data_IF_156863427505
#
_entry.id   IF_156863427505
#
_cell.length_a   1.000
_cell.length_b   1.000
_cell.length_c   1.000
_cell.angle_alpha   90.00
_cell.angle_beta   90.00
_cell.angle_gamma   90.00
#
_symmetry.space_group_name_H-M   'P 1'
#
loop_
_entity.id
_entity.type
_entity.pdbx_description
1 polymer ?
#
# COMPACT_ATOMS: atom_id res chain seq x y z
N UNK A 1 11.73 -11.66 14.00
CA UNK A 1 11.59 -10.87 12.82
C UNK A 1 11.94 -11.94 11.56
N UNK A 2 11.08 -12.25 10.87
CA UNK A 2 10.85 -13.11 9.32
C UNK A 2 12.21 -13.21 8.57
N UNK A 3 13.07 -14.17 8.40
CA UNK A 3 14.22 -13.77 7.21
C UNK A 3 13.71 -13.27 5.65
N UNK A 4 12.55 -13.62 5.44
CA UNK A 4 12.13 -13.16 3.73
C UNK A 4 11.77 -11.41 4.02
N UNK A 5 11.25 -11.32 5.30
CA UNK A 5 10.96 -9.86 5.22
C UNK A 5 12.37 -8.63 5.24
N UNK A 6 13.16 -9.48 5.86
CA UNK A 6 14.43 -8.68 6.20
C UNK A 6 15.17 -8.87 4.72
N UNK A 7 15.00 -9.56 3.97
CA UNK A 7 15.64 -9.81 2.63
C UNK A 7 14.64 -8.62 1.55
N UNK A 8 13.38 -8.99 1.50
CA UNK A 8 12.79 -7.95 1.00
C UNK A 8 13.21 -6.61 1.11
N UNK A 9 13.02 -5.96 2.46
CA UNK A 9 14.09 -4.55 3.38
C UNK A 9 15.62 -4.42 2.48
N UNK A 10 15.75 -5.34 1.98
CA UNK A 10 17.17 -4.84 1.32
C UNK A 10 17.40 -4.72 -0.12
N UNK A 11 16.51 -4.83 -0.63
CA UNK A 11 16.54 -4.69 -1.91
C UNK A 11 16.32 -3.16 -1.86
N UNK A 12 17.22 -2.50 -3.06
CA UNK A 12 16.91 -1.37 -3.61
C UNK A 12 15.92 -0.81 -4.70
N UNK A 13 14.80 -0.08 -4.00
CA UNK A 13 13.92 0.39 -5.01
C UNK A 13 13.83 1.92 -5.41
N UNK A 14 13.89 2.08 -6.60
CA UNK A 14 13.95 3.80 -7.02
C UNK A 14 12.73 3.94 -7.83
N UNK A 15 11.67 4.85 -7.26
CA UNK A 15 10.40 5.54 -7.80
C UNK A 15 10.90 5.72 -9.62
N UNK A 16 11.97 6.29 -9.93
CA UNK A 16 12.37 6.81 -10.98
C UNK A 16 12.96 5.39 -11.84
N UNK A 17 12.64 4.16 -12.24
CA UNK A 17 12.82 3.80 -13.37
C UNK A 17 11.12 3.29 -13.81
N UNK A 18 10.94 3.96 -14.54
CA UNK A 18 10.22 3.83 -15.30
C UNK A 18 9.74 2.51 -16.28
N UNK A 19 10.41 1.83 -15.99
CA UNK A 19 10.43 0.70 -16.56
C UNK A 19 10.55 -1.02 -15.61
N UNK A 20 10.27 -2.11 -15.92
CA UNK A 20 9.72 -3.47 -15.13
C UNK A 20 11.03 -3.37 -13.50
N UNK A 21 10.26 -3.54 -12.66
CA UNK A 21 10.96 -3.80 -11.22
C UNK A 21 12.10 -5.00 -11.40
N UNK A 22 12.82 -5.08 -11.17
CA UNK A 22 13.78 -5.93 -10.88
C UNK A 22 13.42 -7.39 -10.50
N UNK A 23 13.17 -8.48 -11.25
CA UNK A 23 12.95 -9.75 -10.86
C UNK A 23 13.47 -10.68 -9.29
N UNK A 24 14.24 -9.70 -8.81
CA UNK A 24 14.66 -10.15 -7.30
C UNK A 24 13.80 -9.68 -6.04
N UNK A 25 13.08 -8.40 -6.81
CA UNK A 25 11.98 -7.86 -6.17
C UNK A 25 10.98 -8.86 -6.14
N UNK A 26 10.44 -9.48 -7.12
CA UNK A 26 8.83 -9.97 -7.26
C UNK A 26 9.27 -11.47 -6.36
N UNK A 27 10.56 -11.66 -6.52
CA UNK A 27 11.04 -13.40 -5.69
C UNK A 27 11.20 -12.67 -4.39
N UNK A 28 11.49 -11.66 -4.09
CA UNK A 28 11.35 -11.55 -2.71
C UNK A 28 10.16 -11.22 -1.71
N UNK A 29 9.18 -10.65 -2.77
CA UNK A 29 7.79 -10.50 -2.43
C UNK A 29 7.11 -12.01 -2.29
N UNK A 30 7.49 -12.80 -3.30
CA UNK A 30 7.30 -14.09 -3.30
C UNK A 30 7.21 -14.98 -2.14
N UNK A 31 8.86 -15.00 -1.69
CA UNK A 31 9.36 -15.40 -0.71
C UNK A 31 8.60 -15.36 0.61
N UNK A 32 7.75 -13.69 1.00
CA UNK A 32 7.12 -12.72 1.60
C UNK A 32 6.09 -13.59 2.40
N UNK A 33 4.95 -13.65 0.97
CA UNK A 33 3.85 -14.03 0.88
C UNK A 33 3.98 -15.89 0.91
N UNK A 34 5.12 -16.07 0.64
CA UNK A 34 5.23 -18.38 0.92
C UNK A 34 5.20 -18.05 2.52
N UNK A 35 5.92 -17.04 3.24
CA UNK A 35 6.15 -17.61 4.44
C UNK A 35 5.37 -17.28 5.25
N UNK A 36 3.97 -16.07 4.68
CA UNK A 36 3.31 -15.29 5.85
C UNK A 36 1.97 -15.88 5.46
N UNK A 37 1.59 -15.78 4.10
CA UNK A 37 -0.14 -15.71 3.45
C UNK A 37 -0.21 -14.17 3.02
N UNK A 38 -1.43 -14.08 2.43
CA UNK A 38 -1.37 -12.94 1.81
C UNK A 38 -2.58 -12.33 2.46
N UNK A 39 -2.87 -12.50 3.74
CA UNK A 39 -3.85 -11.72 4.95
C UNK A 39 -3.20 -11.08 5.50
N UNK A 40 -2.01 -10.62 5.62
CA UNK A 40 -1.50 -9.67 6.38
C UNK A 40 -0.47 -9.24 6.25
N UNK A 41 -0.09 -9.02 4.31
CA UNK A 41 1.18 -8.48 4.26
C UNK A 41 1.10 -7.23 4.29
N UNK A 42 0.43 -6.06 4.08
CA UNK A 42 0.50 -4.83 4.28
C UNK A 42 0.87 -4.65 5.75
N UNK A 43 0.00 -4.89 6.93
CA UNK A 43 0.79 -4.73 8.28
C UNK A 43 1.34 -5.28 8.79
N UNK A 44 2.70 -6.56 8.00
CA UNK A 44 3.81 -6.88 7.93
C UNK A 44 4.39 -6.10 7.77
N UNK A 45 4.49 -5.47 6.11
CA UNK A 45 5.38 -4.30 5.34
C UNK A 45 4.92 -2.79 6.32
N UNK A 46 4.12 -2.43 6.89
CA UNK A 46 3.89 -1.41 7.43
C UNK A 46 4.51 -1.12 8.70
N UNK A 47 4.61 -2.30 9.12
CA UNK A 47 5.60 -2.82 10.94
C UNK A 47 6.55 -2.69 10.93
N UNK A 48 7.29 -2.99 9.43
CA UNK A 48 8.74 -2.76 9.04
C UNK A 48 9.38 -1.34 8.75
N UNK A 49 7.95 -0.54 7.78
CA UNK A 49 8.16 0.89 8.17
C UNK A 49 8.76 1.70 9.82
N UNK A 50 7.37 1.64 10.53
CA UNK A 50 7.52 1.50 11.60
C UNK A 50 9.10 1.60 12.67
N UNK A 51 9.64 -0.04 12.21
CA UNK A 51 10.71 -0.47 13.19
C UNK A 51 12.02 0.59 12.14
N UNK A 52 11.80 1.15 10.86
CA UNK A 52 12.93 2.05 10.60
C UNK A 52 13.60 1.07 9.77
N UNK A 53 13.01 -0.16 8.96
CA UNK A 53 13.75 -1.01 8.15
C UNK A 53 13.76 -1.16 6.38
N UNK A 54 12.26 -0.25 6.35
CA UNK A 54 11.52 0.20 5.18
C UNK A 54 11.50 1.83 5.14
N UNK A 55 11.53 2.69 3.82
CA UNK A 55 10.58 3.40 4.18
C UNK A 55 9.36 3.02 3.22
N UNK A 56 8.06 4.50 3.36
CA UNK A 56 6.82 4.70 2.66
C UNK A 56 6.86 3.73 1.85
N UNK A 57 8.02 4.58 1.04
CA UNK A 57 8.06 4.42 -0.84
C UNK A 57 8.20 3.11 -1.02
N UNK A 58 9.35 2.63 -0.24
CA UNK A 58 9.63 0.88 -0.23
C UNK A 58 8.00 0.40 -0.10
N UNK A 59 7.40 0.61 1.25
CA UNK A 59 6.30 -0.18 1.09
C UNK A 59 5.30 -0.03 0.29
N UNK A 60 5.58 0.53 -0.13
CA UNK A 60 4.10 0.96 -1.42
C UNK A 60 4.17 0.39 -2.72
N UNK A 61 5.61 0.39 -3.06
CA UNK A 61 6.08 -0.65 -4.12
C UNK A 61 6.25 -2.19 -3.98
N UNK A 62 6.44 -2.48 -2.33
CA UNK A 62 6.39 -3.83 -2.14
C UNK A 62 4.94 -4.15 -2.29
N UNK A 63 3.72 -3.52 -1.61
CA UNK A 63 2.40 -3.96 -1.56
C UNK A 63 1.81 -3.70 -3.13
N UNK A 64 2.16 -3.12 -4.25
CA UNK A 64 1.61 -3.06 -5.80
C UNK A 64 2.53 -3.90 -6.34
N UNK A 65 3.39 -4.79 -6.05
CA UNK A 65 4.15 -5.73 -6.54
C UNK A 65 2.90 -7.03 -6.01
N UNK A 66 3.04 -6.74 -4.52
CA UNK A 66 2.00 -8.13 -3.86
C UNK A 66 0.96 -7.72 -4.65
N UNK A 67 0.06 -7.00 -4.73
CA UNK A 67 -1.39 -7.33 -5.52
C UNK A 67 -1.29 -7.94 -6.20
N UNK A 68 -0.63 -8.03 -7.53
CA UNK A 68 -0.01 -9.47 -8.25
C UNK A 68 0.49 -10.37 -8.29
N UNK A 69 1.03 -10.96 -6.90
CA UNK A 69 1.73 -12.32 -6.87
C UNK A 69 0.86 -12.56 -5.89
N UNK A 70 0.04 -12.00 -5.15
CA UNK A 70 -0.75 -12.48 -4.21
C UNK A 70 -2.25 -13.46 -4.67
N UNK A 71 -1.56 -15.13 -4.15
CA UNK A 71 -3.00 -16.23 -4.26
C UNK A 71 -4.55 -15.62 -4.64
N UNK A 72 -4.77 -15.03 -4.09
CA UNK A 72 -6.58 -13.87 -3.91
C UNK A 72 -6.33 -13.22 -4.76
N UNK A 73 -5.14 -12.34 -5.45
CA UNK A 73 -5.50 -10.91 -6.74
C UNK A 73 -5.78 -10.01 -5.55
N UNK A 74 -4.57 -9.89 -4.32
CA UNK A 74 -4.46 -8.77 -3.65
C UNK A 74 -5.96 -8.30 -2.83
N UNK A 75 -7.23 -9.35 -2.53
CA UNK A 75 -8.26 -8.91 -1.98
C UNK A 75 -7.92 -8.75 -0.56
N UNK A 76 -7.74 -9.89 0.30
CA UNK A 76 -7.22 -9.34 1.31
C UNK A 76 -6.17 -8.16 2.08
N UNK A 77 -5.52 -8.03 1.13
CA UNK A 77 -4.48 -6.41 1.28
C UNK A 77 -5.23 -5.34 1.24
N UNK A 78 -6.30 -5.33 -0.05
CA UNK A 78 -6.96 -4.15 0.11
C UNK A 78 -8.26 -3.87 0.79
N UNK A 79 -8.85 -5.11 1.36
CA UNK A 79 -9.50 -5.08 2.62
C UNK A 79 -8.75 -4.05 3.90
N UNK A 80 -7.46 -4.43 3.85
CA UNK A 80 -6.38 -4.32 4.96
C UNK A 80 -6.33 -2.40 4.77
N UNK A 81 -6.35 -2.06 3.49
CA UNK A 81 -5.77 -0.72 3.08
C UNK A 81 -7.18 0.34 3.16
N UNK A 82 -8.46 -0.43 2.51
CA UNK A 82 -9.56 0.26 2.92
C UNK A 82 -10.27 0.42 4.73
N UNK A 83 -9.23 -0.64 5.19
CA UNK A 83 -9.33 -0.53 6.82
C UNK A 83 -8.83 0.92 7.31
N UNK A 84 -7.52 1.13 6.68
CA UNK A 84 -6.69 2.32 7.41
C UNK A 84 -7.24 3.05 6.78
N UNK A 85 -7.73 3.77 5.75
CA UNK A 85 -8.22 4.60 5.48
C UNK A 85 -9.44 5.36 5.64
N UNK A 86 -10.37 4.00 6.57
CA UNK A 86 -11.45 4.54 7.02
C UNK A 86 -11.44 4.92 8.03
N UNK A 87 -10.15 4.28 8.95
CA UNK A 87 -9.85 4.52 10.69
C UNK A 87 -9.06 6.12 10.36
N UNK A 88 -7.74 6.13 9.39
CA UNK A 88 -7.40 7.81 9.57
C UNK A 88 -6.68 7.84 10.54
N UNK A 89 -6.09 7.11 11.02
CA UNK A 89 -5.29 7.22 12.97
C UNK A 89 -4.19 7.48 13.03
N UNK A 90 -3.16 6.48 11.97
CA UNK A 90 -1.93 6.77 11.59
C UNK A 90 -1.59 6.85 10.27
N UNK A 91 -0.59 7.83 10.03
CA UNK A 91 -0.17 8.70 8.99
C UNK A 91 0.74 7.73 8.38
N UNK A 92 1.11 6.79 8.42
CA UNK A 92 1.81 5.61 8.04
C UNK A 92 1.39 4.66 6.84
N UNK A 93 0.53 4.31 7.83
CA UNK A 93 0.08 3.38 6.85
C UNK A 93 -1.43 4.10 5.63
N UNK A 94 -1.83 5.07 6.73
CA UNK A 94 -2.54 6.28 5.46
C UNK A 94 -1.88 6.54 4.53
N UNK A 95 -0.50 6.93 4.36
CA UNK A 95 0.45 7.72 3.68
C UNK A 95 0.43 6.50 2.26
N UNK A 96 0.89 4.72 2.91
CA UNK A 96 0.62 3.76 1.92
C UNK A 96 -0.33 3.60 1.69
N UNK A 97 -1.64 3.84 1.74
CA UNK A 97 -2.75 3.20 1.14
C UNK A 97 -3.65 4.17 0.43
N UNK A 98 -3.22 5.61 0.34
CA UNK A 98 -3.47 6.46 -0.41
C UNK A 98 -2.40 6.58 -1.83
N UNK A 99 -1.34 6.10 -1.41
CA UNK A 99 -0.57 5.90 -3.08
C UNK A 99 0.04 4.45 -3.32
N UNK A 100 -0.94 4.13 -2.99
CA UNK A 100 -0.86 2.08 -3.35
C UNK A 100 -1.58 1.74 -4.50
N UNK A 101 -1.42 1.39 -5.73
CA UNK A 101 -2.01 1.81 -7.11
C UNK A 101 -3.65 1.72 -7.12
N UNK A 102 -4.34 0.47 -6.34
CA UNK A 102 -5.72 0.42 -6.06
C UNK A 102 -6.58 1.41 -5.61
N UNK A 103 -7.44 2.08 -6.47
CA UNK A 103 -8.69 2.47 -5.73
C UNK A 103 -8.92 2.68 -4.26
N UNK A 104 -8.61 3.55 -3.51
CA UNK A 104 -9.31 3.26 -1.95
C UNK A 104 -10.59 3.47 -2.05
N UNK A 105 -10.92 2.65 -1.19
CA UNK A 105 -12.40 2.31 -0.99
C UNK A 105 -13.21 1.85 -2.03
N UNK A 106 -14.54 1.04 -1.80
CA UNK A 106 -15.18 0.39 -2.61
C UNK A 106 -16.28 1.82 -3.38
N UNK A 107 -17.40 2.28 -2.97
CA UNK A 107 -17.32 2.91 -3.81
C UNK A 107 -17.12 4.64 -3.54
N UNK A 108 -18.13 5.26 -4.64
CA UNK A 108 -17.54 7.03 -5.21
C UNK A 108 -18.18 7.50 -3.96
N UNK A 109 -19.21 7.25 -3.12
CA UNK A 109 -20.18 7.79 -1.79
C UNK A 109 -19.12 7.97 -0.99
N UNK A 110 -18.81 7.31 -0.47
CA UNK A 110 -17.56 6.71 0.76
C UNK A 110 -16.25 7.39 0.43
N UNK A 111 -15.50 7.18 -0.49
CA UNK A 111 -14.99 8.02 -1.21
C UNK A 111 -14.68 9.41 -0.75
N UNK A 112 -15.62 10.12 -1.25
CA UNK A 112 -15.57 11.40 -1.57
C UNK A 112 -16.24 11.77 -0.09
N UNK A 113 -16.51 11.15 0.98
CA UNK A 113 -16.80 11.08 2.47
C UNK A 113 -15.60 11.66 3.35
N UNK A 114 -14.84 10.28 3.15
CA UNK A 114 -13.45 9.73 3.88
C UNK A 114 -12.45 10.88 2.92
N UNK A 115 -12.08 10.68 1.67
CA UNK A 115 -11.32 11.78 1.45
C UNK A 115 -11.01 12.94 1.57
N UNK A 116 -12.29 13.78 1.34
CA UNK A 116 -12.79 14.87 1.72
C UNK A 116 -12.09 15.11 3.28
N UNK A 117 -12.43 14.27 3.98
CA UNK A 117 -12.59 14.36 5.82
C UNK A 117 -11.22 13.79 6.05
N UNK A 118 -10.60 13.06 5.80
CA UNK A 118 -8.61 13.04 5.28
C UNK A 118 -8.13 14.26 4.85
N UNK A 119 -8.69 14.97 3.56
CA UNK A 119 -7.76 16.15 2.97
C UNK A 119 -7.75 17.27 4.31
N UNK A 120 -8.57 17.54 4.88
CA UNK A 120 -9.10 18.05 6.35
C UNK A 120 -8.24 18.20 7.30
N UNK A 121 -8.15 16.72 7.36
CA UNK A 121 -7.15 16.41 8.51
C UNK A 121 -5.45 16.05 8.54
N UNK A 122 -5.20 15.72 7.45
CA UNK A 122 -4.03 15.80 6.82
C UNK A 122 -4.02 16.21 5.45
N UNK A 123 -3.54 17.66 5.62
CA UNK A 123 -3.40 18.95 4.73
C UNK A 123 -1.99 18.18 3.93
N UNK A 124 -1.34 17.31 4.21
CA UNK A 124 -0.27 16.66 3.19
C UNK A 124 -0.66 15.86 2.03
N UNK A 125 -1.73 15.32 2.60
CA UNK A 125 -2.52 14.14 1.49
C UNK A 125 -4.03 14.61 0.85
N UNK A 126 -3.68 15.95 0.49
CA UNK A 126 -4.80 16.77 0.22
C UNK A 126 -5.01 16.52 -1.24
N UNK A 127 -3.66 16.61 -1.77
CA UNK A 127 -3.44 16.42 -3.35
C UNK A 127 -3.86 15.11 -3.83
N UNK A 128 -3.21 14.14 -3.01
CA UNK A 128 -3.65 12.43 -3.38
C UNK A 128 -5.37 12.29 -3.38
N UNK A 129 -5.56 12.83 -2.06
CA UNK A 129 -7.00 12.57 -2.14
C UNK A 129 -8.05 13.52 -2.75
N UNK A 130 -7.76 14.53 -3.05
CA UNK A 130 -8.42 15.22 -4.57
C UNK A 130 -8.25 14.21 -5.69
N UNK A 131 -6.89 14.18 -6.11
CA UNK A 131 -7.07 12.95 -7.34
C UNK A 131 -7.91 11.70 -7.30
N UNK A 132 -7.71 11.13 -6.44
CA UNK A 132 -8.74 9.88 -6.34
C UNK A 132 -10.08 10.15 -6.30
N UNK A 133 -10.79 10.87 -5.78
CA UNK A 133 -12.04 11.59 -5.74
C UNK A 133 -12.38 11.99 -7.00
N UNK A 134 -11.27 12.75 -8.17
CA UNK A 134 -11.97 13.56 -9.39
C UNK A 134 -11.68 12.07 -9.91
N UNK A 135 -10.92 11.08 -9.90
CA UNK A 135 -10.60 9.63 -11.16
C UNK A 135 -11.50 8.90 -10.82
N UNK A 136 -12.56 8.88 -9.72
CA UNK A 136 -13.76 7.84 -10.06
C UNK A 136 -14.76 8.22 -10.69
N UNK A 137 -15.19 7.48 -11.68
CA UNK A 137 -16.20 7.81 -12.55
C UNK A 137 -17.57 8.11 -11.78
N UNK A 138 -18.07 9.05 -12.19
CA UNK A 138 -20.06 9.42 -11.76
C UNK A 138 -20.51 7.81 -12.36
N UNK A 139 -20.69 6.87 -11.34
CA UNK A 139 -22.03 5.84 -11.70
C UNK A 139 -22.74 6.17 -11.21
#
# INVERSE_FOLDING_TARGET
>A
MGVALARLCSVQVSEQDEGDFPDELYDRVDDLLDAHGADDIAEIVARAVDAGQASVEQAIVFLNVAAWSATDNGASMKTTLDGWVRQADDAVRLGIALHHECYPLPTRAEMVARLSEIALRFPQYRAVCERHIADRPAS
#
